data_IF_083565980036
#
_entry.id   IF_083565980036
#
_cell.length_a   1.000
_cell.length_b   1.000
_cell.length_c   1.000
_cell.angle_alpha   90.00
_cell.angle_beta   90.00
_cell.angle_gamma   90.00
#
_symmetry.space_group_name_H-M   'P 1'
#
loop_
_entity.id
_entity.type
_entity.pdbx_description
1 polymer ?
#
# COMPACT_ATOMS: atom_id res chain seq x y z
N UNK A 1 -2.65 -56.19 -6.29
CA UNK A 1 -2.04 -55.07 -6.55
C UNK A 1 -2.31 -54.14 -5.47
N UNK A 2 -1.58 -53.18 -5.39
CA UNK A 2 -1.27 -52.45 -4.67
C UNK A 2 -1.71 -51.17 -5.49
N UNK A 3 -2.72 -50.15 -5.01
CA UNK A 3 -3.34 -49.20 -5.63
C UNK A 3 -1.56 -47.93 -5.15
N UNK A 4 -1.44 -47.19 -6.03
CA UNK A 4 -0.57 -46.15 -5.44
C UNK A 4 -1.91 -45.37 -4.49
N UNK A 5 -1.09 -44.59 -3.14
CA UNK A 5 -1.87 -43.64 -3.09
C UNK A 5 -1.87 -42.84 -3.51
N UNK A 6 -2.86 -42.16 -4.35
CA UNK A 6 -3.20 -40.74 -5.20
C UNK A 6 -2.83 -39.80 -3.62
N UNK A 7 -1.42 -39.07 -3.55
CA UNK A 7 -1.45 -38.26 -2.58
C UNK A 7 -2.39 -36.92 -3.52
N UNK A 8 -3.75 -37.40 -2.86
CA UNK A 8 -4.82 -35.97 -2.52
C UNK A 8 -4.57 -34.89 -2.76
N UNK A 9 -3.95 -34.19 -3.53
CA UNK A 9 -3.63 -32.68 -3.97
C UNK A 9 -5.16 -32.12 -3.70
N UNK A 10 -4.72 -30.86 -2.78
CA UNK A 10 -5.75 -30.83 -1.75
C UNK A 10 -6.81 -29.82 -3.25
N UNK A 11 -7.87 -29.97 -3.64
CA UNK A 11 -8.55 -29.07 -3.97
C UNK A 11 -9.39 -27.98 -3.80
N UNK A 12 -8.48 -26.92 -4.44
CA UNK A 12 -9.71 -25.79 -3.53
C UNK A 12 -10.58 -25.34 -4.92
N UNK A 13 -11.67 -24.27 -4.53
CA UNK A 13 -12.54 -23.80 -5.05
C UNK A 13 -12.27 -22.63 -5.13
N UNK A 14 -12.51 -21.78 -6.00
CA UNK A 14 -12.18 -20.49 -6.62
C UNK A 14 -13.52 -19.65 -7.35
N UNK A 15 -13.86 -18.58 -6.85
CA UNK A 15 -14.86 -17.77 -7.08
C UNK A 15 -13.89 -16.66 -7.88
N UNK A 16 -13.97 -16.52 -9.15
CA UNK A 16 -13.66 -15.40 -10.04
C UNK A 16 -14.32 -14.04 -9.96
N UNK A 17 -14.57 -13.28 -9.87
CA UNK A 17 -15.27 -12.17 -9.73
C UNK A 17 -14.91 -11.26 -10.97
N UNK A 18 -15.10 -10.93 -12.19
CA UNK A 18 -15.58 -10.31 -13.12
C UNK A 18 -15.36 -8.56 -13.07
N UNK A 19 -14.77 -7.79 -13.71
CA UNK A 19 -14.91 -6.92 -13.46
C UNK A 19 -16.01 -5.82 -14.41
N UNK A 20 -16.61 -6.79 -15.49
CA UNK A 20 -18.06 -6.98 -16.29
C UNK A 20 -18.81 -7.76 -16.66
N UNK A 21 -19.18 -8.71 -15.75
CA UNK A 21 -19.96 -9.70 -15.41
C UNK A 21 -20.13 -10.87 -14.29
N UNK A 22 -20.92 -11.89 -14.53
CA UNK A 22 -21.66 -12.56 -13.73
C UNK A 22 -20.49 -13.27 -12.49
N UNK A 23 -19.94 -13.88 -11.53
CA UNK A 23 -19.74 -14.48 -11.00
C UNK A 23 -19.27 -15.96 -11.47
N UNK A 24 -18.41 -16.51 -11.46
CA UNK A 24 -18.13 -17.91 -12.01
C UNK A 24 -17.12 -18.64 -10.66
N UNK A 25 -17.75 -20.09 -10.67
CA UNK A 25 -16.48 -20.99 -9.55
C UNK A 25 -15.89 -21.89 -10.74
N UNK A 26 -14.39 -22.09 -10.09
CA UNK A 26 -13.66 -22.87 -10.92
C UNK A 26 -12.95 -23.72 -9.80
N UNK A 27 -12.84 -24.89 -9.89
CA UNK A 27 -12.53 -25.59 -8.98
C UNK A 27 -10.90 -25.82 -9.61
N UNK A 28 -9.57 -25.50 -8.84
CA UNK A 28 -8.29 -25.78 -9.53
C UNK A 28 -7.38 -26.44 -8.28
N UNK A 29 -7.02 -28.14 -8.71
CA UNK A 29 -6.14 -28.50 -7.98
C UNK A 29 -4.68 -28.10 -8.13
N UNK A 30 -3.66 -27.45 -6.67
CA UNK A 30 -3.04 -26.95 -6.58
C UNK A 30 -2.39 -27.40 -4.75
N UNK A 31 -0.90 -27.95 -4.95
CA UNK A 31 -0.23 -28.54 -3.83
C UNK A 31 -0.96 -27.83 -2.24
N UNK A 32 -1.07 -27.08 -2.11
CA UNK A 32 -0.87 -26.12 -0.97
C UNK A 32 -1.40 -24.57 -1.04
N UNK A 33 -1.58 -24.10 0.34
CA UNK A 33 -2.13 -22.50 0.05
C UNK A 33 -1.60 -21.41 -0.66
N UNK A 34 -0.30 -21.64 -0.05
CA UNK A 34 0.78 -20.62 -1.12
C UNK A 34 0.73 -21.15 -2.79
N UNK A 35 0.77 -22.63 -3.41
CA UNK A 35 0.26 -22.34 -4.63
C UNK A 35 -0.94 -21.79 -5.08
N UNK A 36 -1.88 -22.19 -4.10
CA UNK A 36 -3.42 -21.44 -4.45
C UNK A 36 -3.42 -19.68 -4.61
N UNK A 37 -2.53 -19.20 -3.65
CA UNK A 37 -2.33 -17.60 -3.65
C UNK A 37 -1.59 -17.04 -5.07
N UNK A 38 -0.77 -18.05 -5.62
CA UNK A 38 -0.07 -17.54 -6.53
C UNK A 38 -0.27 -18.02 -7.78
N UNK A 39 -1.31 -18.81 -8.17
CA UNK A 39 -2.47 -19.05 -8.97
C UNK A 39 -3.49 -18.05 -9.00
N UNK A 40 -3.73 -17.63 -8.10
CA UNK A 40 -4.77 -16.41 -7.51
C UNK A 40 -4.18 -15.03 -8.34
N UNK A 41 -3.08 -14.98 -7.99
CA UNK A 41 -2.43 -13.58 -8.53
C UNK A 41 -2.40 -13.63 -10.04
N UNK A 42 -1.91 -14.40 -10.74
CA UNK A 42 -1.53 -14.62 -12.22
C UNK A 42 -2.89 -14.78 -12.75
N UNK A 43 -4.09 -15.54 -12.27
CA UNK A 43 -4.86 -15.40 -12.92
C UNK A 43 -5.72 -14.05 -13.00
N UNK A 44 -5.91 -12.82 -11.68
CA UNK A 44 -6.12 -11.60 -11.23
C UNK A 44 -5.27 -10.44 -12.00
N UNK A 45 -3.89 -11.33 -12.30
CA UNK A 45 -2.97 -10.71 -13.57
C UNK A 45 -3.27 -10.72 -15.05
N UNK A 46 -3.55 -11.77 -15.88
CA UNK A 46 -4.12 -12.27 -16.65
C UNK A 46 -5.52 -11.83 -17.07
N UNK A 47 -6.23 -11.71 -16.38
CA UNK A 47 -7.85 -11.72 -16.90
C UNK A 47 -8.26 -10.54 -16.25
N UNK A 48 -9.64 -9.83 -16.67
CA UNK A 48 -10.06 -8.48 -16.29
C UNK A 48 -10.84 -8.90 -14.40
N UNK A 49 -10.01 -9.33 -13.75
CA UNK A 49 -10.47 -9.75 -12.35
C UNK A 49 -10.21 -9.10 -11.33
N UNK A 50 -11.70 -8.78 -10.59
CA UNK A 50 -11.20 -7.55 -9.73
C UNK A 50 -11.09 -8.03 -8.66
N UNK A 51 -11.52 -9.29 -8.05
CA UNK A 51 -10.93 -10.03 -7.07
C UNK A 51 -10.94 -11.87 -7.02
N UNK A 52 -10.65 -12.48 -6.62
CA UNK A 52 -10.65 -14.41 -6.53
C UNK A 52 -10.75 -14.66 -5.06
N UNK A 53 -12.01 -14.86 -4.64
CA UNK A 53 -11.88 -15.91 -3.41
C UNK A 53 -11.98 -17.27 -3.16
N UNK A 54 -10.51 -18.06 -2.88
CA UNK A 54 -10.91 -19.14 -2.75
C UNK A 54 -10.86 -19.70 -1.40
N UNK A 55 -11.30 -21.08 -1.12
CA UNK A 55 -11.63 -21.85 -0.14
C UNK A 55 -10.61 -22.87 0.20
N UNK A 56 -10.18 -23.04 1.56
CA UNK A 56 -8.97 -23.80 1.99
C UNK A 56 -9.56 -24.93 2.58
N UNK A 57 -10.67 -24.93 2.49
CA UNK A 57 -11.34 -26.82 3.83
C UNK A 57 -11.76 -25.88 4.57
N UNK A 58 -11.35 -24.79 5.47
CA UNK A 58 -11.84 -23.99 6.72
C UNK A 58 -11.97 -22.82 6.74
N UNK A 59 -11.73 -21.72 5.50
CA UNK A 59 -12.19 -20.55 5.46
C UNK A 59 -12.30 -20.19 4.01
N UNK A 60 -13.09 -19.12 4.08
CA UNK A 60 -12.74 -18.12 2.45
C UNK A 60 -11.98 -17.01 2.57
N UNK A 61 -10.90 -17.36 1.77
CA UNK A 61 -9.99 -16.30 1.62
C UNK A 61 -9.69 -15.26 0.52
N UNK A 62 -10.03 -13.88 0.17
CA UNK A 62 -10.61 -13.13 -0.86
C UNK A 62 -9.09 -12.38 -0.81
N UNK A 63 -8.53 -12.69 -2.08
CA UNK A 63 -7.74 -12.07 -3.28
C UNK A 63 -7.97 -11.22 -3.66
N UNK A 64 -7.44 -9.97 -3.78
CA UNK A 64 -7.56 -8.89 -4.48
C UNK A 64 -6.66 -8.58 -5.41
N UNK A 65 -7.13 -7.95 -6.49
CA UNK A 65 -6.24 -7.09 -7.95
C UNK A 65 -5.50 -6.04 -6.96
N UNK A 66 -4.12 -5.82 -6.96
CA UNK A 66 -3.46 -4.82 -6.07
C UNK A 66 -4.22 -3.45 -6.79
N UNK A 67 -4.55 -2.79 -6.19
CA UNK A 67 -4.77 -1.18 -6.98
C UNK A 67 -3.83 -0.54 -7.56
N UNK A 68 -4.31 -0.56 -8.89
CA UNK A 68 -3.02 -0.24 -9.57
C UNK A 68 -2.73 0.85 -9.31
N UNK A 69 -1.51 1.55 -8.41
CA UNK A 69 -0.92 2.32 -8.18
C UNK A 69 -1.31 3.66 -8.59
N UNK A 70 -1.96 4.40 -8.08
CA UNK A 70 -2.57 5.22 -8.95
C UNK A 70 -1.00 6.50 -8.57
N UNK A 71 -0.54 7.05 -9.25
CA UNK A 71 0.70 7.50 -8.83
C UNK A 71 0.02 8.46 -7.86
N UNK A 72 1.12 8.76 -7.05
CA UNK A 72 0.99 9.48 -5.89
C UNK A 72 0.91 11.12 -6.39
N UNK A 73 -0.19 11.89 -6.17
CA UNK A 73 -0.63 13.01 -6.24
C UNK A 73 0.70 13.79 -6.59
N UNK A 74 0.78 14.42 -8.31
CA UNK A 74 1.85 14.90 -9.05
C UNK A 74 2.62 15.78 -7.73
N UNK A 75 3.75 15.96 -7.26
CA UNK A 75 4.80 16.41 -6.21
C UNK A 75 4.07 17.84 -6.07
N UNK A 76 3.46 18.67 -5.30
CA UNK A 76 3.02 20.22 -5.60
C UNK A 76 4.55 20.92 -6.47
N UNK A 77 4.02 21.97 -6.82
CA UNK A 77 4.88 22.90 -6.87
C UNK A 77 5.91 23.34 -6.04
N UNK A 78 5.72 23.32 -4.79
CA UNK A 78 6.91 23.94 -3.75
C UNK A 78 7.62 22.65 -3.46
N UNK A 79 6.89 21.17 -3.74
CA UNK A 79 8.18 20.25 -3.16
C UNK A 79 8.88 20.06 -4.54
N UNK A 80 8.61 19.95 -6.17
CA UNK A 80 8.92 19.88 -6.48
C UNK A 80 10.27 20.82 -6.84
N UNK A 81 10.10 22.51 -6.48
CA UNK A 81 10.51 23.76 -7.03
C UNK A 81 11.88 23.51 -5.31
N UNK A 82 11.67 22.35 -4.14
CA UNK A 82 12.56 22.65 -3.18
C UNK A 82 13.97 21.32 -3.58
N UNK A 83 13.04 19.88 -4.35
CA UNK A 83 14.14 19.09 -4.90
C UNK A 83 15.10 19.86 -6.10
N UNK A 84 14.58 20.63 -6.79
CA UNK A 84 15.28 21.17 -7.83
C UNK A 84 16.83 22.43 -7.23
N UNK A 85 15.99 22.72 -6.15
CA UNK A 85 16.96 23.79 -5.70
C UNK A 85 18.32 22.95 -4.60
N UNK A 86 17.85 21.76 -4.29
CA UNK A 86 18.63 20.81 -3.55
C UNK A 86 19.77 20.20 -4.61
N UNK A 87 19.13 19.79 -5.71
CA UNK A 87 19.78 19.37 -6.82
C UNK A 87 20.84 20.44 -7.88
N UNK A 88 20.39 21.89 -7.68
CA UNK A 88 21.13 22.77 -7.84
C UNK A 88 22.21 23.12 -7.08
N UNK A 89 22.22 22.63 -5.50
CA UNK A 89 22.81 23.22 -4.76
C UNK A 89 23.92 21.89 -4.64
N UNK A 90 23.61 20.68 -5.07
CA UNK A 90 24.42 19.24 -5.32
C UNK A 90 25.31 19.59 -6.97
N UNK A 91 24.90 19.58 -7.52
CA UNK A 91 25.87 20.69 -8.78
C UNK A 91 26.89 21.93 -8.53
N UNK A 92 27.24 22.19 -7.52
CA UNK A 92 27.85 23.26 -6.79
C UNK A 92 27.37 24.50 -7.05
N UNK A 93 26.14 24.84 -7.25
CA UNK A 93 25.45 26.28 -7.74
C UNK A 93 25.55 26.88 -6.35
N UNK A 94 26.08 28.52 -6.14
CA UNK A 94 25.96 29.20 -4.88
C UNK A 94 24.55 29.34 -4.60
N UNK A 95 23.98 29.33 -3.28
CA UNK A 95 22.31 30.14 -2.94
C UNK A 95 22.15 31.26 -3.48
N UNK A 96 23.24 32.02 -3.74
CA UNK A 96 22.85 33.40 -4.40
C UNK A 96 22.32 33.35 -6.18
N UNK A 97 23.19 32.22 -6.56
CA UNK A 97 22.84 31.87 -8.40
C UNK A 97 21.31 30.95 -8.39
N UNK A 98 20.68 30.08 -7.38
CA UNK A 98 19.80 29.49 -7.17
C UNK A 98 18.70 30.57 -6.83
N UNK A 99 19.50 31.11 -5.67
CA UNK A 99 17.91 32.49 -5.28
C UNK A 99 17.66 33.33 -6.81
N UNK A 100 18.15 33.87 -7.37
CA UNK A 100 18.39 34.57 -9.05
C UNK A 100 17.32 33.30 -9.86
N UNK A 101 18.14 32.37 -10.23
CA UNK A 101 17.22 31.57 -10.82
C UNK A 101 15.85 31.04 -10.30
N UNK A 102 15.54 31.03 -8.93
CA UNK A 102 14.28 31.04 -8.60
C UNK A 102 13.69 32.71 -8.44
N UNK A 103 13.64 33.48 -8.76
CA UNK A 103 13.50 34.56 -8.35
C UNK A 103 12.96 35.58 -6.50
N UNK A 104 13.71 34.20 -5.53
CA UNK A 104 13.61 34.76 -4.50
C UNK A 104 14.28 35.13 -3.62
N UNK A 105 14.78 35.22 -2.46
CA UNK A 105 15.45 35.56 -1.40
C UNK A 105 16.36 34.55 -0.87
N UNK A 106 17.90 34.62 -0.64
CA UNK A 106 18.41 33.91 -0.21
C UNK A 106 18.15 33.08 0.65
N UNK A 107 17.69 33.77 2.18
CA UNK A 107 16.63 33.44 3.40
C UNK A 107 15.69 32.25 2.47
N UNK A 108 14.69 32.27 1.70
CA UNK A 108 14.00 31.43 1.18
C UNK A 108 14.18 30.56 0.26
N UNK A 109 15.42 30.27 -0.09
CA UNK A 109 15.85 29.13 -0.74
C UNK A 109 16.16 28.27 0.47
N UNK A 110 17.30 28.79 1.52
CA UNK A 110 17.52 28.27 2.56
C UNK A 110 16.23 27.49 3.58
N UNK A 111 15.36 28.32 3.99
CA UNK A 111 13.82 28.02 4.28
C UNK A 111 13.06 26.74 3.57
N UNK A 112 13.24 26.80 2.10
CA UNK A 112 12.92 25.70 1.53
C UNK A 112 13.73 24.60 1.12
N UNK A 113 14.76 24.66 0.92
CA UNK A 113 15.93 23.36 0.86
C UNK A 113 15.84 22.91 2.61
N UNK A 114 15.80 23.71 3.66
CA UNK A 114 15.74 22.62 5.06
C UNK A 114 14.82 22.27 5.22
N UNK A 115 13.10 22.39 4.84
CA UNK A 115 11.82 21.75 4.51
C UNK A 115 11.81 20.42 3.89
N UNK A 116 12.59 20.63 2.91
CA UNK A 116 12.68 19.62 1.91
C UNK A 116 13.54 18.89 2.31
N UNK A 117 14.60 18.80 2.84
CA UNK A 117 15.39 18.04 3.33
C UNK A 117 15.04 17.29 4.90
N UNK A 118 14.38 17.99 5.23
CA UNK A 118 13.81 17.69 6.75
C UNK A 118 12.66 16.14 6.79
N UNK A 119 11.92 16.84 5.00
CA UNK A 119 11.26 15.91 4.62
C UNK A 119 11.55 14.87 4.27
N UNK A 120 12.47 14.55 3.64
CA UNK A 120 13.28 13.65 3.08
C UNK A 120 13.77 12.86 4.22
N UNK A 121 14.15 13.15 5.36
CA UNK A 121 14.36 12.84 5.95
C UNK A 121 13.78 11.94 6.83
N UNK A 122 12.35 12.32 7.30
CA UNK A 122 11.30 11.70 7.67
C UNK A 122 10.90 10.79 6.79
N UNK A 123 10.95 10.82 5.60
CA UNK A 123 10.17 9.60 4.51
C UNK A 123 11.33 8.87 4.64
N UNK A 124 12.60 8.61 4.93
CA UNK A 124 13.53 7.91 4.81
C UNK A 124 13.25 6.96 6.33
N UNK A 125 12.63 8.11 7.43
CA UNK A 125 12.40 6.86 8.24
C UNK A 125 11.36 6.36 8.54
N UNK A 126 10.24 7.01 7.71
CA UNK A 126 9.42 6.79 7.95
C UNK A 126 8.76 6.33 6.81
N UNK A 127 9.14 5.16 5.90
CA UNK A 127 8.73 4.80 4.96
C UNK A 127 7.44 4.14 4.23
N UNK A 128 6.89 3.40 5.90
CA UNK A 128 5.64 3.17 5.37
C UNK A 128 4.27 3.87 5.49
N UNK A 129 4.78 4.98 6.57
CA UNK A 129 3.83 6.48 6.21
C UNK A 129 3.91 7.25 5.03
N UNK A 130 4.70 7.11 4.24
CA UNK A 130 5.31 7.96 3.30
C UNK A 130 4.84 7.34 2.17
N UNK A 131 4.53 5.88 1.96
CA UNK A 131 3.62 5.29 1.36
C UNK A 131 2.62 5.46 0.57
N UNK A 132 1.94 5.91 2.42
CA UNK A 132 0.36 6.19 1.97
C UNK A 132 -0.35 7.72 1.55
N UNK A 133 -1.32 7.92 1.01
CA UNK A 133 -1.67 9.70 1.07
C UNK A 133 -1.86 10.32 2.45
N UNK A 134 -1.90 11.30 2.61
CA UNK A 134 -2.12 12.16 3.46
C UNK A 134 -3.50 11.75 4.29
N UNK A 135 -4.52 11.07 3.22
CA UNK A 135 -5.78 10.87 3.43
C UNK A 135 -5.93 9.60 4.65
N UNK A 136 -5.68 8.43 3.74
CA UNK A 136 -5.25 7.23 4.43
C UNK A 136 -4.28 7.46 6.02
N UNK A 137 -3.31 8.36 5.91
CA UNK A 137 -2.26 8.60 6.83
C UNK A 137 -3.35 8.87 7.92
N UNK A 138 -4.55 9.94 7.95
CA UNK A 138 -4.85 10.69 9.05
C UNK A 138 -6.45 9.72 9.39
N UNK A 139 -6.94 8.71 8.51
CA UNK A 139 -8.11 7.67 9.02
C UNK A 139 -6.69 6.98 9.41
N UNK A 140 -5.74 6.41 9.25
CA UNK A 140 -5.28 5.55 10.14
C UNK A 140 -4.35 5.64 12.09
N UNK A 141 -4.11 7.04 11.84
CA UNK A 141 -3.75 7.78 13.03
C UNK A 141 -4.91 7.76 14.26
N UNK A 142 -6.39 7.89 13.14
CA UNK A 142 -7.37 8.01 14.68
C UNK A 142 -8.09 6.74 15.26
N UNK A 143 -6.84 5.01 14.27
CA UNK A 143 -7.35 4.32 14.67
C UNK A 143 -6.22 3.16 14.83
N UNK A 144 -5.01 3.73 15.37
CA UNK A 144 -3.89 2.92 15.16
C UNK A 144 -3.29 3.61 16.41
N UNK A 145 -3.09 2.92 17.69
CA UNK A 145 -2.21 3.28 18.84
C UNK A 145 -0.49 3.06 18.52
N UNK A 146 0.22 4.26 19.00
CA UNK A 146 1.52 4.08 18.61
C UNK A 146 1.96 4.88 19.54
N UNK A 147 2.48 3.79 20.90
CA UNK A 147 2.72 4.10 21.78
C UNK A 147 4.33 4.14 22.04
N UNK A 148 5.18 3.81 21.00
CA UNK A 148 6.32 3.97 20.93
C UNK A 148 7.14 5.47 20.96
N UNK A 149 8.09 6.07 21.56
CA UNK A 149 8.18 7.31 21.20
C UNK A 149 9.30 7.96 19.80
N UNK A 150 9.68 6.53 19.63
CA UNK A 150 10.97 6.15 18.36
C UNK A 150 9.30 6.29 16.75
N UNK A 151 10.13 7.68 16.09
CA UNK A 151 9.34 7.28 14.76
C UNK A 151 9.58 6.14 14.04
N UNK A 152 10.65 5.77 13.80
CA UNK A 152 11.02 4.38 13.09
C UNK A 152 10.90 3.34 13.54
N UNK A 153 10.32 3.22 14.70
CA UNK A 153 10.16 2.23 15.36
C UNK A 153 8.59 1.75 14.92
N UNK A 154 7.68 3.36 15.46
CA UNK A 154 5.97 2.91 15.17
C UNK A 154 5.84 2.97 13.76
N UNK A 155 7.19 3.46 12.71
CA UNK A 155 6.66 3.27 11.03
C UNK A 155 6.86 1.48 10.96
N UNK A 156 7.98 1.04 11.34
CA UNK A 156 8.54 -0.52 11.39
C UNK A 156 6.62 -1.25 11.94
N UNK A 157 5.96 -1.16 12.96
CA UNK A 157 5.32 -1.35 13.53
C UNK A 157 3.65 -1.22 12.93
N UNK A 158 3.97 -0.28 11.94
CA UNK A 158 2.73 0.13 11.66
C UNK A 158 1.92 -0.48 10.33
N UNK A 159 2.08 -1.55 9.47
CA UNK A 159 1.70 -2.58 8.97
C UNK A 159 1.10 -3.91 9.82
N UNK A 160 1.68 -4.11 10.96
CA UNK A 160 0.80 -5.21 11.40
C UNK A 160 0.03 -4.21 12.21
N UNK A 161 -0.37 -3.30 13.20
CA UNK A 161 -1.29 -2.32 13.56
C UNK A 161 -2.84 -2.34 12.59
N UNK A 162 -2.09 -2.19 11.65
CA UNK A 162 -3.60 -1.80 10.78
C UNK A 162 -3.55 -2.88 9.88
N UNK A 163 -3.09 -4.26 10.12
CA UNK A 163 -4.00 -5.61 9.67
C UNK A 163 -4.97 -6.15 10.93
N UNK A 164 -4.85 -5.88 11.91
CA UNK A 164 -5.53 -5.92 12.94
C UNK A 164 -7.05 -5.23 13.31
N UNK A 165 -6.75 -4.39 12.01
CA UNK A 165 -8.04 -3.60 11.73
C UNK A 165 -9.37 -4.22 10.97
N UNK A 166 -10.85 -3.77 10.92
CA UNK A 166 -11.55 -4.19 10.29
C UNK A 166 -11.68 -3.10 9.08
N UNK A 167 -12.35 -3.90 7.69
CA UNK A 167 -12.80 -2.61 6.54
C UNK A 167 -13.93 -1.59 7.25
N UNK A 168 -15.06 -2.09 8.18
CA UNK A 168 -15.66 -1.59 8.79
C UNK A 168 -15.48 -0.59 9.97
N UNK A 169 -14.35 -0.88 10.95
CA UNK A 169 -14.03 0.09 11.80
C UNK A 169 -12.73 1.49 10.63
N UNK A 170 -12.66 0.96 9.27
CA UNK A 170 -11.68 2.06 8.94
C UNK A 170 -12.96 2.85 8.26
N UNK A 171 -13.99 2.16 7.69
CA UNK A 171 -15.07 3.10 6.95
C UNK A 171 -16.06 3.59 7.88
N UNK A 172 -16.11 3.43 9.27
CA UNK A 172 -16.50 4.16 10.45
C UNK A 172 -15.75 5.77 10.65
N UNK A 173 -14.51 5.75 10.08
CA UNK A 173 -13.78 7.14 10.76
C UNK A 173 -14.73 8.43 9.03
N UNK A 174 -15.07 9.63 9.83
CA UNK A 174 -15.28 10.71 8.92
C UNK A 174 -13.87 10.93 8.02
N UNK A 175 -14.21 11.18 7.05
CA UNK A 175 -13.44 11.28 5.32
C UNK A 175 -12.34 9.80 5.06
N UNK A 176 -12.97 8.66 6.04
CA UNK A 176 -13.01 7.97 4.85
C UNK A 176 -14.02 7.39 3.80
N UNK A 177 -13.47 6.50 3.29
CA UNK A 177 -14.60 6.35 1.44
C UNK A 177 -13.57 5.07 0.99
N UNK A 178 -14.72 4.62 -0.28
CA UNK A 178 -14.17 3.60 -0.63
C UNK A 178 -12.50 3.33 -1.37
N UNK A 179 -11.98 4.70 -1.82
CA UNK A 179 -11.05 4.75 -1.95
C UNK A 179 -9.98 4.66 -0.98
N UNK A 180 -9.75 5.28 -0.18
CA UNK A 180 -9.05 5.57 0.97
C UNK A 180 -8.89 4.13 1.56
N UNK A 181 -10.16 3.11 1.68
CA UNK A 181 -10.03 1.55 2.24
C UNK A 181 -9.00 0.80 1.20
N UNK A 182 -9.29 1.00 -0.27
CA UNK A 182 -8.52 0.36 -1.48
C UNK A 182 -7.28 0.90 -1.39
N UNK A 183 -6.56 2.25 -0.85
CA UNK A 183 -5.46 2.37 -0.62
C UNK A 183 -4.97 1.77 0.41
N UNK A 184 -5.49 1.56 1.21
CA UNK A 184 -4.95 0.67 2.48
C UNK A 184 -4.61 -0.89 2.64
N UNK A 185 -5.96 -1.29 1.62
CA UNK A 185 -5.81 -2.74 1.75
C UNK A 185 -4.56 -2.89 0.94
N UNK A 186 -4.21 -2.14 -0.51
CA UNK A 186 -3.53 -2.42 -1.09
C UNK A 186 -1.96 -2.41 -0.68
N UNK A 187 -1.97 -1.42 0.32
CA UNK A 187 -0.48 -0.39 0.69
C UNK A 187 -0.02 -1.95 1.90
N UNK A 188 -1.33 -2.69 2.34
CA UNK A 188 -1.34 -3.90 3.20
C UNK A 188 -0.66 -4.97 2.75
N UNK A 189 -1.43 -5.31 1.65
CA UNK A 189 -1.23 -6.36 0.31
C UNK A 189 0.54 -6.16 -0.41
N UNK A 190 1.18 -4.83 -0.33
CA UNK A 190 2.43 -5.26 -0.80
C UNK A 190 3.33 -4.86 0.35
N UNK A 191 3.03 -5.46 1.53
CA UNK A 191 3.39 -5.74 2.59
C UNK A 191 3.11 -7.19 3.15
N UNK A 192 2.88 -7.98 2.11
CA UNK A 192 2.12 -9.52 2.37
C UNK A 192 1.16 -9.69 3.99
N UNK A 193 0.05 -8.39 3.91
CA UNK A 193 -0.80 -8.46 4.65
C UNK A 193 -2.05 -8.25 3.89
N UNK A 194 -3.42 -8.65 5.30
CA UNK A 194 -4.75 -8.01 5.33
C UNK A 194 -5.22 -7.77 6.14
N UNK A 195 -6.21 -6.77 5.74
CA UNK A 195 -6.88 -6.68 7.03
C UNK A 195 -7.56 -7.54 7.95
N UNK A 196 -8.19 -7.62 8.71
CA UNK A 196 -8.81 -8.58 9.84
C UNK A 196 -10.27 -8.88 9.37
N UNK A 197 -10.87 -9.84 9.31
CA UNK A 197 -12.37 -10.21 9.12
C UNK A 197 -13.55 -9.43 9.56
N UNK A 198 -14.38 -8.61 9.34
CA UNK A 198 -15.14 -8.01 10.29
C UNK A 198 -15.94 -9.38 10.36
N UNK A 199 -15.68 -9.98 11.64
CA UNK A 199 -16.56 -10.71 12.75
C UNK A 199 -18.13 -10.28 13.39
#
# INVERSE_FOLDING_TARGET
MVFPKDELVPAFAFYLVSDEGEPSMRLVDVPDVDAAKTWAMDAIRSASLHTIRFWDGVRAIEVKRPAIRQPRKKPSDAEERGKRMIAMKAKGMKQREIAAAFGISIGRVRDVMAREELRAREEAIQTNRAALSGRANNVLQHLVIEPEADLGERDRLLPERVATLTRRKIMSVGNSGKVTLAEIEAWLWERGRCLSPDI
#
